data_IF_360219215211
#
_entry.id   IF_360219215211
#
_cell.length_a   1.000
_cell.length_b   1.000
_cell.length_c   1.000
_cell.angle_alpha   90.00
_cell.angle_beta   90.00
_cell.angle_gamma   90.00
#
_symmetry.space_group_name_H-M   'P 1'
#
loop_
_entity.id
_entity.type
_entity.pdbx_description
1 polymer ?
#
# COMPACT_ATOMS: atom_id res chain seq x y z
N UNK A 1 -11.65 6.19 4.67
CA UNK A 1 -11.80 4.97 4.08
C UNK A 1 -11.75 3.79 4.80
N UNK A 2 -10.44 3.54 5.65
CA UNK A 2 -10.96 2.67 7.12
C UNK A 2 -11.64 3.23 8.43
N UNK A 3 -10.93 4.43 8.74
CA UNK A 3 -11.37 5.06 9.86
C UNK A 3 -12.84 5.67 9.68
N UNK A 4 -13.70 6.09 8.78
CA UNK A 4 -14.89 6.48 9.01
C UNK A 4 -15.33 5.08 8.73
N UNK A 5 -14.49 4.00 8.15
CA UNK A 5 -15.85 2.51 8.39
C UNK A 5 -16.07 2.34 9.63
N UNK A 6 -14.40 2.40 10.52
CA UNK A 6 -14.74 1.81 12.36
C UNK A 6 -15.40 2.94 12.96
N UNK A 7 -15.72 4.02 11.99
CA UNK A 7 -16.41 5.50 13.08
C UNK A 7 -18.14 4.73 12.91
N UNK A 8 -18.59 3.86 11.49
CA UNK A 8 -19.84 3.50 11.25
C UNK A 8 -19.87 2.24 12.01
N UNK A 9 -18.79 1.63 12.07
CA UNK A 9 -19.09 0.23 12.82
C UNK A 9 -19.34 0.36 14.30
N UNK A 10 -19.14 1.76 15.11
CA UNK A 10 -19.16 2.22 16.33
C UNK A 10 -17.76 1.54 16.71
N UNK A 11 -16.56 1.72 16.23
CA UNK A 11 -15.14 0.91 16.85
C UNK A 11 -14.43 2.09 17.29
N UNK A 12 -14.14 3.27 18.34
CA UNK A 12 -13.49 4.16 18.22
C UNK A 12 -12.23 3.84 18.30
N UNK A 13 -11.87 2.58 18.66
CA UNK A 13 -10.26 2.34 19.12
C UNK A 13 -9.65 0.91 18.22
N UNK A 14 -8.95 0.99 17.46
CA UNK A 14 -8.34 -0.34 16.86
C UNK A 14 -7.46 -0.32 16.82
N UNK A 15 -6.67 -1.83 16.23
CA UNK A 15 -5.70 -1.94 15.91
C UNK A 15 -5.48 -2.11 14.27
N UNK A 16 -4.16 -1.86 13.58
CA UNK A 16 -3.89 -1.93 11.88
C UNK A 16 -3.36 -2.64 11.77
N UNK A 17 -3.60 -3.84 10.25
CA UNK A 17 -2.26 -4.94 10.05
C UNK A 17 -2.77 -4.54 8.65
N UNK A 18 -1.32 -3.96 7.89
CA UNK A 18 -1.33 -3.11 6.77
C UNK A 18 -0.46 -4.02 5.83
N UNK A 19 -0.59 -4.58 5.05
CA UNK A 19 0.45 -5.49 4.29
C UNK A 19 0.25 -4.83 2.61
N UNK A 20 1.61 -3.89 2.17
CA UNK A 20 1.34 -3.48 1.10
C UNK A 20 1.07 -1.61 1.18
N UNK A 21 0.40 -1.82 -0.39
CA UNK A 21 -0.44 -0.28 -0.22
C UNK A 21 -1.46 -0.39 1.37
N UNK A 22 -2.09 -1.08 1.74
CA UNK A 22 -3.02 -1.15 2.89
C UNK A 22 -1.75 -0.59 4.20
N UNK A 23 -0.34 -1.43 4.49
CA UNK A 23 0.30 -0.88 5.04
C UNK A 23 0.89 0.52 4.59
N UNK A 24 0.63 1.19 3.66
CA UNK A 24 1.04 2.93 3.48
C UNK A 24 -0.37 3.85 4.01
N UNK A 25 -1.51 2.79 3.41
CA UNK A 25 -2.66 3.10 4.14
C UNK A 25 -2.93 3.27 5.53
N UNK A 26 -2.62 2.07 6.76
CA UNK A 26 -2.38 2.53 8.04
C UNK A 26 -1.37 3.17 8.43
N UNK A 27 -0.01 3.59 7.61
CA UNK A 27 0.96 4.61 8.14
C UNK A 27 0.19 5.79 7.65
N UNK A 28 -0.47 6.15 7.00
CA UNK A 28 -1.16 7.63 6.89
C UNK A 28 -2.38 7.81 8.06
N UNK A 29 -3.47 6.30 7.89
CA UNK A 29 -4.26 6.51 9.19
C UNK A 29 -3.57 6.98 10.67
N UNK A 30 -2.71 6.24 11.20
CA UNK A 30 -2.42 6.03 11.99
C UNK A 30 -1.41 7.58 12.56
N UNK A 31 -1.04 8.01 11.34
CA UNK A 31 -0.67 9.52 11.65
C UNK A 31 -1.43 10.58 11.44
N UNK A 32 -2.45 10.46 11.06
CA UNK A 32 -4.12 11.69 11.20
C UNK A 32 -4.73 11.35 11.80
N UNK A 33 -4.79 9.76 12.68
CA UNK A 33 -5.84 9.88 13.56
C UNK A 33 -5.50 9.10 14.68
N UNK A 34 -4.24 9.86 15.19
CA UNK A 34 -3.07 9.13 16.55
C UNK A 34 -4.18 8.08 17.43
N UNK A 35 -5.06 9.15 17.97
CA UNK A 35 -5.94 8.60 19.07
C UNK A 35 -6.56 6.97 18.55
N UNK A 36 -7.40 6.97 17.31
CA UNK A 36 -7.80 6.09 17.37
C UNK A 36 -6.80 4.49 16.90
N UNK A 37 -5.68 4.77 16.82
CA UNK A 37 -5.01 3.56 16.90
C UNK A 37 -4.33 2.61 17.73
N UNK A 38 -4.90 1.90 18.27
CA UNK A 38 -4.19 1.46 19.37
C UNK A 38 -2.89 0.77 19.20
N UNK A 39 -2.51 0.03 18.32
CA UNK A 39 -1.34 -0.88 17.37
C UNK A 39 -0.80 -0.67 15.92
N UNK A 40 0.09 -0.71 15.38
CA UNK A 40 0.07 -1.01 14.22
C UNK A 40 0.62 -2.10 13.94
N UNK A 41 0.66 -2.92 12.75
CA UNK A 41 1.43 -3.89 11.90
C UNK A 41 1.44 -3.77 10.79
N UNK A 42 2.70 -3.47 9.83
CA UNK A 42 2.70 -2.91 8.93
C UNK A 42 3.74 -4.14 8.26
N UNK A 43 3.69 -4.69 7.19
CA UNK A 43 4.94 -5.11 6.20
C UNK A 43 4.54 -5.25 4.85
N UNK A 44 5.62 -5.36 4.03
CA UNK A 44 6.11 -4.54 2.49
C UNK A 44 5.32 -3.44 2.26
N UNK A 45 5.64 -2.67 2.93
CA UNK A 45 5.30 -0.75 3.05
C UNK A 45 6.25 -0.24 2.63
N UNK A 46 5.99 0.78 2.34
CA UNK A 46 7.34 1.77 1.91
C UNK A 46 6.59 3.31 1.72
N UNK A 47 7.08 3.95 2.49
CA UNK A 47 6.85 5.40 2.49
C UNK A 47 7.08 6.54 1.38
N UNK A 48 7.83 6.48 0.43
CA UNK A 48 8.29 6.85 -0.47
C UNK A 48 8.72 5.56 -1.79
N UNK A 49 9.08 6.30 -3.10
CA UNK A 49 9.23 5.56 -3.60
C UNK A 49 10.93 5.52 -4.26
N UNK A 50 11.90 4.76 -4.49
CA UNK A 50 13.15 4.35 -5.41
C UNK A 50 13.02 4.10 -6.78
N UNK A 51 13.86 4.54 -7.46
CA UNK A 51 14.13 4.58 -8.59
C UNK A 51 14.05 2.95 -8.91
N UNK A 52 14.88 2.27 -8.24
CA UNK A 52 14.85 1.03 -8.48
C UNK A 52 13.20 0.04 -8.38
N UNK A 53 12.27 0.61 -7.30
CA UNK A 53 10.94 0.05 -7.13
C UNK A 53 10.47 0.69 -8.37
N UNK A 54 10.22 1.65 -8.73
CA UNK A 54 9.65 2.23 -10.10
C UNK A 54 9.59 1.88 -11.08
N UNK A 55 11.16 0.95 -11.23
CA UNK A 55 11.75 -0.24 -12.37
C UNK A 55 10.85 -1.14 -12.40
N UNK A 56 11.10 -1.92 -10.81
CA UNK A 56 10.04 -2.88 -10.65
C UNK A 56 8.59 -3.11 -11.05
N UNK A 57 7.72 -1.66 -10.73
CA UNK A 57 5.94 -1.57 -10.87
C UNK A 57 6.11 -1.28 -12.29
N UNK A 58 7.46 -0.65 -13.36
CA UNK A 58 7.00 -0.55 -14.72
C UNK A 58 6.89 -1.94 -15.58
N UNK A 59 7.98 -2.89 -14.62
CA UNK A 59 7.91 -4.66 -15.60
C UNK A 59 6.84 -4.97 -15.01
N UNK A 60 6.46 -4.90 -13.92
CA UNK A 60 4.96 -5.74 -13.99
C UNK A 60 3.59 -4.81 -14.18
N UNK A 61 3.61 -3.76 -15.30
CA UNK A 61 2.27 -2.96 -15.50
C UNK A 61 1.95 -4.19 -16.66
N UNK A 62 2.40 -4.88 -17.29
CA UNK A 62 1.26 -6.03 -18.36
C UNK A 62 1.45 -6.88 -17.57
N UNK A 63 -0.03 -7.13 -16.78
CA UNK A 63 -0.43 -8.20 -16.56
C UNK A 63 -0.38 -9.73 -17.51
N UNK A 64 -0.23 -9.27 -18.23
CA UNK A 64 -0.51 -10.79 -19.17
C UNK A 64 0.93 -11.40 -19.31
N UNK A 65 2.14 -10.56 -18.94
CA UNK A 65 3.46 -11.43 -18.89
C UNK A 65 3.48 -11.80 -17.43
N UNK A 66 2.57 -11.90 -16.52
CA UNK A 66 2.46 -12.89 -15.14
C UNK A 66 2.54 -14.42 -15.01
N UNK A 67 3.23 -14.62 -13.89
CA UNK A 67 2.91 -16.17 -13.99
C UNK A 67 1.33 -15.97 -13.98
N UNK A 68 0.80 -17.34 -14.08
CA UNK A 68 -0.94 -17.78 -14.35
C UNK A 68 -1.22 -17.74 -12.65
N UNK A 69 -0.24 -18.09 -12.09
CA UNK A 69 -0.47 -18.42 -10.41
C UNK A 69 -1.07 -17.32 -9.52
N UNK A 70 -0.26 -16.09 -10.38
CA UNK A 70 -0.43 -14.58 -9.75
C UNK A 70 -1.43 -13.85 -10.48
N UNK A 71 -2.12 -13.97 -11.77
CA UNK A 71 -2.79 -13.50 -12.81
C UNK A 71 -4.06 -14.13 -12.29
N UNK A 72 -4.59 -15.57 -12.20
CA UNK A 72 -5.89 -15.77 -11.97
C UNK A 72 -6.73 -15.26 -11.13
N UNK A 73 -6.07 -15.66 -10.14
CA UNK A 73 -7.45 -14.60 -8.94
C UNK A 73 -7.50 -13.51 -9.66
N UNK A 74 -7.23 -13.21 -9.53
CA UNK A 74 -7.44 -11.84 -9.67
C UNK A 74 -8.42 -11.43 -11.54
N UNK A 75 -8.26 -12.36 -11.82
CA UNK A 75 -9.09 -12.50 -13.36
C UNK A 75 -10.51 -12.41 -12.99
N UNK A 76 -10.16 -14.16 -11.95
CA UNK A 76 -11.63 -14.35 -11.31
C UNK A 76 -12.33 -13.26 -10.80
N UNK A 77 -12.04 -12.69 -10.13
CA UNK A 77 -12.42 -11.30 -9.01
C UNK A 77 -13.33 -10.37 -10.23
N UNK A 78 -12.36 -9.90 -10.77
CA UNK A 78 -12.50 -8.47 -11.67
C UNK A 78 -12.68 -8.75 -13.01
N UNK A 79 -12.25 -9.86 -13.66
CA UNK A 79 -12.30 -9.76 -15.14
C UNK A 79 -10.99 -9.52 -15.58
N UNK A 80 -10.22 -9.87 -16.98
CA UNK A 80 -9.33 -9.91 -17.45
C UNK A 80 -8.78 -8.56 -17.84
N UNK A 81 -9.96 -8.37 -18.98
CA UNK A 81 -9.71 -6.47 -19.38
C UNK A 81 -9.81 -5.56 -18.01
N UNK A 82 -10.57 -5.77 -17.08
CA UNK A 82 -10.74 -4.31 -16.16
C UNK A 82 -9.39 -4.56 -14.84
N UNK A 83 -9.06 -5.99 -14.66
CA UNK A 83 -7.88 -5.86 -13.92
C UNK A 83 -6.40 -5.78 -14.65
N UNK A 84 -6.36 -6.24 -15.93
CA UNK A 84 -5.15 -5.14 -16.21
C UNK A 84 -5.56 -3.28 -16.34
N UNK A 85 -6.59 -3.14 -17.15
CA UNK A 85 -6.82 -1.67 -16.57
C UNK A 85 -6.77 -1.22 -15.50
N UNK A 86 -6.78 -1.52 -14.22
CA UNK A 86 -6.75 -1.08 -12.98
C UNK A 86 -5.37 -1.38 -12.29
N UNK A 87 -4.59 -2.43 -12.96
CA UNK A 87 -3.19 -2.56 -12.70
C UNK A 87 -2.58 -1.61 -13.57
N UNK A 88 -2.01 -1.51 -14.78
CA UNK A 88 -1.82 -0.30 -15.49
C UNK A 88 -2.22 1.48 -14.92
N UNK A 89 -3.48 1.04 -14.33
CA UNK A 89 -3.47 2.66 -13.67
C UNK A 89 -2.89 2.97 -12.24
N UNK A 90 -2.54 1.35 -11.64
CA UNK A 90 -1.95 1.73 -10.24
C UNK A 90 -0.18 2.16 -10.11
N UNK A 91 0.22 1.51 -11.32
CA UNK A 91 1.35 1.71 -12.20
C UNK A 91 2.04 3.31 -12.59
N UNK A 92 0.72 3.69 -13.25
CA UNK A 92 0.71 4.95 -13.75
C UNK A 92 0.53 5.74 -12.89
N UNK A 93 -0.03 5.65 -11.18
CA UNK A 93 -0.14 6.57 -10.13
C UNK A 93 1.01 6.94 -9.40
N UNK A 94 1.85 5.21 -9.38
CA UNK A 94 3.24 5.28 -8.58
C UNK A 94 4.58 6.46 -9.35
N UNK A 95 4.20 6.18 -10.59
CA UNK A 95 5.22 6.77 -11.62
C UNK A 95 4.87 8.83 -11.13
N UNK A 96 3.27 8.71 -11.42
CA UNK A 96 3.18 9.99 -11.16
C UNK A 96 3.10 10.39 -9.80
N UNK A 97 3.76 9.73 -7.91
CA UNK A 97 3.69 10.36 -6.91
C UNK A 97 5.69 10.70 -7.54
N UNK A 98 6.14 9.52 -7.64
CA UNK A 98 7.29 9.94 -7.66
C UNK A 98 8.16 11.01 -8.66
N UNK A 99 7.49 11.35 -9.42
CA UNK A 99 8.03 12.61 -10.46
C UNK A 99 7.08 13.75 -9.63
N UNK A 100 6.20 13.81 -9.24
CA UNK A 100 5.59 14.97 -8.64
C UNK A 100 6.21 15.54 -7.30
N UNK A 101 6.74 14.40 -6.36
CA UNK A 101 7.12 14.41 -5.07
C UNK A 101 8.40 13.74 -4.52
N UNK A 102 9.34 13.42 -6.20
CA UNK A 102 10.33 13.10 -5.92
C UNK A 102 10.39 11.35 -4.73
N UNK A 103 9.36 10.97 -4.92
CA UNK A 103 8.56 9.49 -4.21
C UNK A 103 8.18 9.50 -3.34
N UNK A 104 8.25 10.98 -2.89
CA UNK A 104 7.38 11.11 -1.01
C UNK A 104 5.71 10.89 -1.10
N UNK A 105 5.41 9.85 -0.29
CA UNK A 105 4.20 8.95 -0.21
C UNK A 105 3.98 9.65 0.73
N UNK A 106 4.25 9.24 2.24
CA UNK A 106 3.32 9.93 3.67
C UNK A 106 4.83 10.16 4.39
N UNK A 107 5.95 10.20 4.08
CA UNK A 107 7.69 10.24 4.70
C UNK A 107 7.40 11.51 6.26
N UNK A 108 6.91 12.13 5.42
CA UNK A 108 6.56 13.47 6.32
C UNK A 108 5.63 13.50 7.50
N UNK A 109 4.55 12.34 7.01
CA UNK A 109 3.73 12.20 8.69
C UNK A 109 3.93 11.09 9.51
N UNK A 110 5.44 9.98 8.45
CA UNK A 110 5.71 9.38 9.91
C UNK A 110 5.61 9.54 11.22
N UNK A 111 6.30 10.66 11.76
CA UNK A 111 6.34 11.38 12.79
C UNK A 111 5.37 11.30 13.40
N UNK A 112 4.11 11.37 13.14
CA UNK A 112 3.20 11.99 13.95
C UNK A 112 2.39 10.60 14.63
N UNK A 113 3.17 9.54 13.76
CA UNK A 113 2.25 8.17 14.45
C UNK A 113 2.92 8.08 15.76
N UNK A 114 1.77 7.92 16.69
CA UNK A 114 1.87 7.76 18.33
C UNK A 114 1.91 6.28 19.01
N UNK A 115 1.33 5.36 18.50
CA UNK A 115 0.67 4.16 18.50
C UNK A 115 2.23 3.26 18.63
N UNK A 116 2.39 2.21 19.53
CA UNK A 116 3.68 0.77 19.23
C UNK A 116 3.78 1.16 17.90
N UNK A 117 4.48 0.12 16.86
CA UNK A 117 4.30 -0.05 15.18
C UNK A 117 5.52 -1.45 15.21
N UNK A 118 4.94 -2.42 15.14
CA UNK A 118 6.01 -3.33 14.44
C UNK A 118 5.69 -3.43 12.80
N UNK A 119 7.41 -3.60 12.48
CA UNK A 119 7.36 -3.58 10.83
C UNK A 119 7.94 -4.28 10.42
N UNK A 120 7.30 -5.98 9.94
CA UNK A 120 7.76 -6.93 9.09
C UNK A 120 8.25 -6.71 8.21
N UNK A 121 9.82 -7.58 7.81
CA UNK A 121 10.17 -7.54 6.62
C UNK A 121 10.83 -8.30 6.01
N UNK A 122 10.38 -9.29 4.86
CA UNK A 122 10.96 -10.17 4.24
C UNK A 122 12.43 -9.71 3.73
N UNK A 123 13.20 -10.35 4.43
CA UNK A 123 14.77 -10.40 3.02
C UNK A 123 14.77 -10.52 2.33
N UNK A 124 13.56 -11.53 1.27
CA UNK A 124 13.70 -12.19 -0.07
C UNK A 124 12.49 -11.42 -0.45
N UNK A 125 11.73 -9.89 -0.07
CA UNK A 125 11.17 -9.81 -0.99
C UNK A 125 11.87 -9.12 -2.37
N UNK A 126 11.06 -8.95 -3.69
CA UNK A 126 11.71 -8.48 -4.42
C UNK A 126 11.26 -7.47 -4.86
N UNK A 127 9.94 -7.05 -4.43
CA UNK A 127 9.29 -5.47 -4.26
C UNK A 127 9.61 -3.89 -3.53
N UNK A 128 10.01 -4.83 -2.04
CA UNK A 128 10.03 -3.47 -1.45
C UNK A 128 11.07 -3.92 -0.22
#
# INVERSE_FOLDING_TARGET
MAYELMKVLQIPKFSLLGFSDGGITSLILAAKYPDAVNKLVVWGANSFILPAELEAYKKIKDVNKWSKRLVEPMIEIYGKERFAKYWANWVDAMDAIYQANNGDICSHQLKNIKCPTYILYGEKDPMV
#
